data_IF_093858406262
#
_entry.id   IF_093858406262
#
_cell.length_a   1.000
_cell.length_b   1.000
_cell.length_c   1.000
_cell.angle_alpha   90.00
_cell.angle_beta   90.00
_cell.angle_gamma   90.00
#
_symmetry.space_group_name_H-M   'P 1'
#
loop_
_entity.id
_entity.type
_entity.pdbx_description
1 polymer ?
#
# COMPACT_ATOMS: atom_id res chain seq x y z
N UNK A 1 -7.15 -7.33 -0.13
CA UNK A 1 -7.69 -6.92 1.14
C UNK A 1 -6.64 -6.65 2.19
N UNK A 2 -6.24 -7.87 2.93
CA UNK A 2 -5.80 -7.68 4.29
C UNK A 2 -4.43 -6.86 4.68
N UNK A 3 -3.77 -6.29 3.97
CA UNK A 3 -2.87 -5.43 3.57
C UNK A 3 -3.30 -4.12 3.80
N UNK A 4 -4.43 -3.70 3.63
CA UNK A 4 -5.39 -2.48 3.24
C UNK A 4 -6.13 -2.31 4.97
N UNK A 5 -6.56 -2.93 5.65
CA UNK A 5 -7.17 -3.64 6.67
C UNK A 5 -5.72 -3.22 7.70
N UNK A 6 -5.05 -4.09 7.62
CA UNK A 6 -3.58 -3.62 8.55
C UNK A 6 -3.43 -2.32 8.37
N UNK A 7 -3.16 -1.65 7.60
CA UNK A 7 -2.92 -0.28 7.25
C UNK A 7 -4.09 0.82 7.60
N UNK A 8 -4.87 0.17 7.55
CA UNK A 8 -6.28 0.89 8.47
C UNK A 8 -6.01 0.84 9.71
N UNK A 9 -5.94 -0.45 10.32
CA UNK A 9 -5.59 0.05 11.98
C UNK A 9 -5.03 0.37 12.37
N UNK A 10 -3.38 0.30 11.70
CA UNK A 10 -2.30 1.48 12.17
C UNK A 10 -2.04 2.25 12.47
N UNK A 11 -3.08 2.99 11.00
CA UNK A 11 -3.41 4.37 11.38
C UNK A 11 -4.71 5.02 12.55
N UNK A 12 -5.50 3.75 12.34
CA UNK A 12 -6.45 4.26 13.88
C UNK A 12 -6.24 4.85 14.99
N UNK A 13 -5.28 4.04 15.41
CA UNK A 13 -4.42 4.05 16.16
C UNK A 13 -3.52 5.05 16.58
N UNK A 14 -3.26 6.14 15.24
CA UNK A 14 -2.43 7.15 15.91
C UNK A 14 -3.43 8.45 16.39
N UNK A 15 -2.94 8.72 17.58
CA UNK A 15 -4.06 9.97 18.43
C UNK A 15 -3.09 11.33 18.01
N UNK A 16 -4.16 12.22 18.81
CA UNK A 16 -3.14 13.53 18.55
C UNK A 16 -2.84 14.70 17.43
N UNK A 17 -2.98 13.61 16.22
CA UNK A 17 -2.54 14.30 15.08
C UNK A 17 -3.41 15.00 13.69
N UNK A 18 -4.89 14.96 14.20
CA UNK A 18 -5.97 14.73 13.69
C UNK A 18 -5.97 13.85 12.47
N UNK A 19 -6.73 14.04 11.59
CA UNK A 19 -7.01 12.94 10.37
C UNK A 19 -6.06 12.55 9.73
N UNK A 20 -5.83 11.73 8.72
CA UNK A 20 -4.54 11.06 7.68
C UNK A 20 -5.39 11.78 6.83
N UNK A 21 -3.95 11.96 5.59
CA UNK A 21 -3.75 12.39 4.76
C UNK A 21 -3.55 11.91 3.88
N UNK A 22 -3.71 12.30 2.51
CA UNK A 22 -3.02 11.07 1.28
C UNK A 22 -1.77 12.46 0.47
N UNK A 23 -0.84 11.90 1.03
CA UNK A 23 0.25 12.61 0.05
C UNK A 23 0.67 11.91 -0.93
N UNK A 24 1.42 12.60 -2.00
CA UNK A 24 2.04 11.94 -3.16
C UNK A 24 3.60 12.58 -3.24
N UNK A 25 4.18 12.36 -3.18
CA UNK A 25 5.86 12.87 -3.61
C UNK A 25 6.54 11.75 -4.83
N UNK A 26 6.63 12.86 -5.92
CA UNK A 26 7.78 12.45 -7.14
C UNK A 26 8.69 12.77 -7.45
N UNK A 27 9.59 11.82 -7.64
CA UNK A 27 11.18 11.79 -7.83
C UNK A 27 11.11 12.59 -8.48
N UNK A 28 12.45 13.45 -8.51
CA UNK A 28 13.27 14.03 -9.75
C UNK A 28 13.98 12.84 -10.89
N UNK A 29 13.77 13.20 -11.86
CA UNK A 29 14.79 12.04 -13.07
C UNK A 29 15.71 11.78 -12.44
N UNK A 30 16.47 12.59 -12.07
CA UNK A 30 18.23 12.14 -11.14
C UNK A 30 18.36 11.10 -11.08
N UNK A 31 17.38 11.28 -9.74
CA UNK A 31 16.84 10.09 -8.48
C UNK A 31 16.32 8.94 -9.44
N UNK A 32 16.06 8.66 -10.55
CA UNK A 32 14.91 7.32 -11.10
C UNK A 32 16.07 6.18 -10.70
N UNK A 33 17.32 6.32 -11.36
CA UNK A 33 18.12 4.97 -11.02
C UNK A 33 18.28 4.22 -9.71
N UNK A 34 18.01 5.18 -8.57
CA UNK A 34 17.86 4.74 -7.17
C UNK A 34 16.83 3.33 -6.65
N UNK A 35 15.67 3.53 -7.74
CA UNK A 35 14.64 3.01 -7.72
C UNK A 35 15.10 1.28 -7.41
N UNK A 36 16.14 1.13 -8.98
CA UNK A 36 17.05 -0.32 -9.01
C UNK A 36 18.12 -0.38 -8.31
N UNK A 37 18.92 0.39 -7.64
CA UNK A 37 20.52 0.78 -7.09
C UNK A 37 19.97 0.68 -6.01
N UNK A 38 19.50 1.64 -5.12
CA UNK A 38 19.78 1.76 -3.73
C UNK A 38 18.27 2.04 -3.26
N UNK A 39 17.49 1.07 -3.25
CA UNK A 39 15.67 1.77 -2.62
C UNK A 39 16.01 2.00 -1.46
N UNK A 40 16.86 1.42 -0.26
CA UNK A 40 16.75 1.26 0.84
C UNK A 40 16.87 2.99 1.15
N UNK A 41 18.50 3.48 0.37
CA UNK A 41 18.44 4.70 0.44
C UNK A 41 17.48 5.67 -0.32
N UNK A 42 16.87 5.54 -1.46
CA UNK A 42 15.73 6.27 -2.12
C UNK A 42 14.49 6.75 -1.09
N UNK A 43 14.79 5.28 0.09
CA UNK A 43 13.68 5.65 0.78
C UNK A 43 13.91 6.35 1.68
N UNK A 44 15.03 6.21 2.59
CA UNK A 44 15.40 7.32 3.52
C UNK A 44 15.57 8.72 3.14
N UNK A 45 15.92 8.84 1.77
CA UNK A 45 15.67 10.22 1.50
C UNK A 45 14.57 10.90 1.44
N UNK A 46 13.56 9.69 1.09
CA UNK A 46 12.26 10.10 1.08
C UNK A 46 11.80 10.50 2.35
N UNK A 47 11.84 10.20 3.68
CA UNK A 47 12.00 10.26 4.88
C UNK A 47 11.97 11.45 5.32
N UNK A 48 12.87 11.63 4.54
CA UNK A 48 13.90 12.98 4.97
C UNK A 48 13.31 14.57 4.75
N UNK A 49 13.12 14.09 3.18
CA UNK A 49 11.85 14.67 2.41
C UNK A 49 10.56 15.41 3.14
N UNK A 50 10.06 14.06 3.37
CA UNK A 50 8.78 14.30 3.81
C UNK A 50 8.53 14.85 4.96
N UNK A 51 9.88 14.63 6.07
CA UNK A 51 9.86 15.56 7.86
C UNK A 51 9.68 17.01 7.64
N UNK A 52 10.99 17.04 6.64
CA UNK A 52 10.81 18.51 6.01
C UNK A 52 9.24 19.74 5.72
N UNK A 53 8.48 18.50 5.03
CA UNK A 53 7.41 19.17 4.72
C UNK A 53 6.29 19.06 5.68
N UNK A 54 6.70 18.72 7.08
CA UNK A 54 5.54 18.65 8.23
C UNK A 54 5.22 17.41 8.10
N UNK A 55 4.98 16.37 7.45
CA UNK A 55 4.59 14.82 6.99
C UNK A 55 5.03 14.15 8.72
N UNK A 56 4.64 14.05 9.49
CA UNK A 56 5.07 13.07 11.17
C UNK A 56 5.27 11.56 11.25
N UNK A 57 4.49 11.11 10.07
CA UNK A 57 4.77 9.54 9.66
C UNK A 57 3.68 9.50 8.77
N UNK A 58 3.62 7.89 8.42
CA UNK A 58 2.43 7.78 7.94
C UNK A 58 3.19 5.89 7.45
N UNK A 59 2.02 5.48 6.63
CA UNK A 59 2.33 3.87 5.45
C UNK A 59 2.44 4.85 3.81
N UNK A 60 4.09 4.04 3.95
CA UNK A 60 4.31 4.45 2.31
C UNK A 60 4.49 3.20 1.16
N UNK A 61 3.63 3.77 -0.06
CA UNK A 61 3.69 2.83 -1.18
C UNK A 61 4.27 2.88 -2.36
N UNK A 62 5.06 2.77 -2.70
CA UNK A 62 5.67 2.80 -3.95
C UNK A 62 5.16 2.74 -5.00
N UNK A 63 4.80 3.51 -6.10
CA UNK A 63 4.07 3.25 -7.67
C UNK A 63 5.54 3.74 -8.61
N UNK A 64 5.97 2.54 -9.34
CA UNK A 64 6.95 2.75 -10.53
C UNK A 64 6.52 3.83 -11.37
N UNK A 65 4.87 3.45 -11.78
CA UNK A 65 4.58 4.39 -13.13
C UNK A 65 3.33 4.93 -12.84
N UNK A 66 3.28 5.66 -13.63
CA UNK A 66 1.97 6.91 -14.00
C UNK A 66 1.35 6.97 -15.29
N UNK A 67 -0.13 7.07 -15.22
CA UNK A 67 -0.88 6.91 -16.77
C UNK A 67 -1.03 8.30 -17.20
N UNK A 68 -0.48 8.66 -18.40
CA UNK A 68 -1.01 9.71 -18.84
C UNK A 68 -1.71 9.79 -20.02
N UNK A 69 -2.26 10.36 -21.05
CA UNK A 69 -3.30 10.84 -22.05
C UNK A 69 -2.29 10.85 -23.04
N UNK A 70 -2.03 10.33 -23.91
CA UNK A 70 -1.16 10.04 -24.92
C UNK A 70 -1.77 11.11 -25.86
N UNK A 71 -2.48 11.88 -26.20
CA UNK A 71 -2.93 12.47 -26.98
C UNK A 71 -2.66 14.48 -26.49
N UNK A 72 -2.36 14.70 -25.29
CA UNK A 72 -2.11 15.81 -24.94
C UNK A 72 -1.66 15.72 -23.59
N UNK A 73 -1.35 14.84 -22.87
CA UNK A 73 0.08 14.81 -21.76
C UNK A 73 -1.06 14.93 -19.98
N UNK A 74 -2.31 14.90 -20.54
CA UNK A 74 -2.66 15.17 -18.89
C UNK A 74 -3.19 14.05 -18.21
N UNK A 75 -2.75 13.98 -16.66
CA UNK A 75 -2.35 12.76 -15.92
C UNK A 75 -3.87 12.40 -15.26
N UNK A 76 -4.38 11.43 -15.94
CA UNK A 76 -6.16 11.71 -15.27
C UNK A 76 -5.86 11.24 -13.56
N UNK A 77 -7.00 11.53 -12.94
CA UNK A 77 -7.38 11.64 -11.71
C UNK A 77 -7.51 9.94 -11.98
N UNK A 78 -8.11 9.27 -10.75
CA UNK A 78 -7.71 7.65 -10.20
C UNK A 78 -9.38 7.21 -10.47
N UNK A 79 -9.63 6.24 -11.46
CA UNK A 79 -10.70 5.94 -11.54
C UNK A 79 -10.94 6.14 -13.14
N UNK A 80 -10.39 7.33 -13.65
CA UNK A 80 -11.25 8.04 -14.50
C UNK A 80 -11.02 7.31 -16.27
N UNK A 81 -11.83 6.95 -16.74
CA UNK A 81 -11.78 5.95 -18.18
C UNK A 81 -11.42 7.03 -19.52
N UNK A 82 -11.87 8.52 -19.49
CA UNK A 82 -11.74 9.13 -20.28
C UNK A 82 -10.91 10.00 -19.67
N UNK A 83 -10.11 11.16 -20.49
CA UNK A 83 -9.35 12.46 -20.55
C UNK A 83 -10.47 13.60 -20.25
N UNK A 84 -10.32 13.94 -19.19
CA UNK A 84 -11.19 14.70 -18.92
C UNK A 84 -10.60 16.43 -20.01
N UNK A 85 -9.46 16.76 -20.16
CA UNK A 85 -9.24 17.53 -20.86
C UNK A 85 -9.20 17.79 -22.48
N UNK A 86 -9.10 16.56 -23.16
CA UNK A 86 -9.18 16.12 -24.72
C UNK A 86 -10.10 14.87 -24.98
N UNK A 87 -10.86 14.41 -24.18
CA UNK A 87 -12.06 13.21 -24.38
C UNK A 87 -11.38 12.06 -25.27
N UNK A 88 -9.76 11.89 -24.92
CA UNK A 88 -9.05 10.20 -25.27
C UNK A 88 -9.99 9.21 -24.24
N UNK A 89 -9.94 8.29 -24.99
CA UNK A 89 -10.50 6.97 -24.16
C UNK A 89 -9.39 6.23 -23.23
N UNK A 90 -8.32 6.08 -24.17
CA UNK A 90 -7.45 5.38 -23.51
C UNK A 90 -5.97 6.21 -22.85
N UNK A 91 -5.28 5.64 -22.33
CA UNK A 91 -3.70 6.14 -21.48
C UNK A 91 -3.13 5.35 -21.42
N UNK A 92 -1.84 5.67 -22.05
CA UNK A 92 -0.63 4.98 -21.48
C UNK A 92 -0.23 4.75 -20.30
N UNK A 93 1.04 3.89 -19.92
CA UNK A 93 1.96 3.54 -18.57
C UNK A 93 3.12 4.44 -19.11
N UNK A 94 3.54 5.12 -18.25
CA UNK A 94 4.69 5.67 -18.40
C UNK A 94 5.45 6.09 -17.30
N UNK A 95 7.18 5.56 -17.21
CA UNK A 95 7.92 5.09 -15.87
C UNK A 95 7.92 6.68 -15.26
N UNK A 96 7.56 6.72 -14.32
CA UNK A 96 7.44 8.15 -13.46
C UNK A 96 7.14 7.63 -11.53
N UNK A 97 8.32 7.11 -11.46
CA UNK A 97 8.71 6.42 -9.85
C UNK A 97 7.90 7.78 -8.85
N UNK A 98 6.94 7.27 -8.02
CA UNK A 98 6.19 8.42 -6.42
C UNK A 98 6.08 7.28 -5.74
N UNK A 99 6.00 7.65 -4.39
CA UNK A 99 5.49 7.04 -3.60
C UNK A 99 3.96 7.95 -2.92
N UNK A 100 3.22 6.92 -2.25
CA UNK A 100 1.71 7.95 -1.69
C UNK A 100 2.10 7.08 -0.28
N UNK A 101 1.95 8.14 0.38
CA UNK A 101 1.48 8.55 1.95
C UNK A 101 0.44 8.45 2.06
N UNK A 102 0.02 7.54 3.28
CA UNK A 102 -1.29 8.00 3.97
C UNK A 102 -0.71 7.76 5.41
N UNK A 103 -0.55 9.09 6.05
CA UNK A 103 -0.21 9.76 7.37
C UNK A 103 -0.73 11.19 7.60
N UNK A 104 0.03 11.69 8.49
CA UNK A 104 -0.53 12.77 9.44
C UNK A 104 0.89 13.62 9.00
N UNK A 105 0.43 14.97 9.50
CA UNK A 105 1.01 16.25 9.53
C UNK A 105 0.40 17.68 9.18
N UNK A 106 0.64 18.42 9.05
CA UNK A 106 0.59 20.03 8.48
C UNK A 106 1.50 19.78 7.51
N UNK A 107 0.78 20.24 6.34
CA UNK A 107 2.36 20.04 5.16
C UNK A 107 2.49 21.01 4.26
N UNK A 108 3.25 21.91 4.48
CA UNK A 108 3.72 23.32 3.98
C UNK A 108 5.32 23.02 3.68
N UNK A 109 5.56 24.31 2.82
CA UNK A 109 6.96 24.10 2.34
C UNK A 109 7.30 23.48 1.12
N UNK A 110 6.60 23.29 0.57
CA UNK A 110 6.75 22.22 -0.58
C UNK A 110 7.34 22.50 -1.13
N UNK A 111 7.04 24.13 -1.91
CA UNK A 111 7.71 24.66 -3.02
C UNK A 111 9.44 25.41 -2.96
N UNK A 112 9.82 25.50 -1.60
CA UNK A 112 10.73 25.57 -0.96
C UNK A 112 12.08 24.04 -1.00
N UNK A 113 11.58 22.92 -0.95
CA UNK A 113 11.73 21.90 -0.92
C UNK A 113 11.89 21.52 -2.37
N UNK A 114 11.07 21.34 -3.23
CA UNK A 114 11.25 21.47 -4.57
C UNK A 114 12.62 22.08 -5.18
N UNK A 115 12.15 23.23 -4.73
CA UNK A 115 14.10 24.34 -4.94
C UNK A 115 15.13 23.47 -4.87
N UNK A 116 15.13 22.85 -3.81
CA UNK A 116 16.01 22.03 -3.07
C UNK A 116 16.34 21.08 -3.16
N UNK A 117 15.26 19.98 -3.56
CA UNK A 117 15.28 18.62 -3.37
C UNK A 117 15.36 18.36 -5.05
N UNK A 118 14.83 18.79 -6.01
CA UNK A 118 13.86 18.41 -7.13
C UNK A 118 12.59 18.00 -6.82
N UNK A 119 12.27 17.32 -5.82
CA UNK A 119 11.30 16.53 -5.31
C UNK A 119 9.74 17.31 -5.26
N UNK A 120 8.77 16.74 -5.80
CA UNK A 120 7.64 17.29 -5.48
C UNK A 120 6.87 16.59 -5.00
N UNK A 121 5.96 17.28 -3.94
CA UNK A 121 5.30 16.98 -2.47
C UNK A 121 3.79 17.52 -2.81
N UNK A 122 3.29 16.26 -2.64
CA UNK A 122 1.36 17.01 -3.14
C UNK A 122 0.60 16.52 -2.33
N UNK A 123 -0.38 17.55 -1.44
CA UNK A 123 -1.47 17.27 -0.56
C UNK A 123 -2.26 16.70 -1.14
N UNK A 124 -2.86 15.54 -1.13
CA UNK A 124 -4.19 15.31 -2.20
C UNK A 124 -5.26 15.47 -1.31
N UNK A 125 -5.06 15.76 0.40
CA UNK A 125 -6.18 15.89 0.85
C UNK A 125 -6.65 14.57 1.80
N UNK A 126 -8.14 15.12 2.66
CA UNK A 126 -8.30 13.69 3.25
C UNK A 126 -9.50 12.85 2.65
N UNK A 127 -8.92 11.29 2.31
CA UNK A 127 -9.64 10.66 2.01
C UNK A 127 -10.94 10.11 2.28
N UNK A 128 -12.01 9.17 2.34
CA UNK A 128 -13.22 8.98 2.87
C UNK A 128 -12.69 7.64 3.50
N UNK A 129 -11.75 6.71 2.97
CA UNK A 129 -11.75 5.69 3.86
C UNK A 129 -9.88 5.75 3.70
N UNK A 130 -9.64 5.55 4.77
CA UNK A 130 -7.79 5.33 4.75
C UNK A 130 -8.06 3.28 4.53
N UNK A 131 -8.34 2.49 4.76
CA UNK A 131 -8.32 0.87 4.03
C UNK A 131 -8.70 1.34 2.47
N UNK A 132 -9.69 1.53 2.23
CA UNK A 132 -10.31 1.52 1.13
C UNK A 132 -9.08 2.59 -0.36
N UNK A 133 -8.03 3.54 0.16
CA UNK A 133 -7.71 4.68 -0.11
C UNK A 133 -5.73 3.23 -0.13
N UNK A 134 -5.42 3.00 0.44
CA UNK A 134 -4.72 1.82 0.72
C UNK A 134 -4.94 0.81 -0.23
N UNK A 135 -6.15 -0.23 -0.31
CA UNK A 135 -6.30 -0.93 -1.61
C UNK A 135 -6.09 -0.22 -2.45
N UNK A 136 -7.24 0.34 -2.73
CA UNK A 136 -6.52 1.27 -4.22
C UNK A 136 -5.01 1.30 -4.79
N UNK A 137 -4.07 1.98 -3.71
CA UNK A 137 -2.62 2.28 -4.16
C UNK A 137 -1.85 0.81 -4.16
N UNK A 138 -2.25 -0.30 -3.61
CA UNK A 138 -1.88 -1.70 -3.45
C UNK A 138 -2.56 -2.15 -4.83
N UNK A 139 -3.53 -2.08 -5.72
CA UNK A 139 -3.84 -2.49 -6.71
C UNK A 139 -3.09 -2.44 -7.97
N UNK A 140 -1.75 -1.15 -7.86
CA UNK A 140 -1.52 -1.31 -8.74
C UNK A 140 0.42 -0.83 -8.40
N UNK A 141 0.30 -0.85 -7.18
CA UNK A 141 1.59 -0.96 -6.47
C UNK A 141 2.96 -1.79 -7.47
N UNK A 142 4.25 -1.11 -7.14
CA UNK A 142 5.43 -1.52 -7.21
C UNK A 142 5.60 -3.08 -6.28
N UNK A 143 6.11 -4.56 -6.90
CA UNK A 143 6.17 -5.35 -5.63
C UNK A 143 7.56 -5.36 -6.25
N UNK A 144 8.51 -5.69 -5.05
CA UNK A 144 10.14 -6.46 -5.29
C UNK A 144 9.94 -7.09 -4.55
N UNK A 145 10.73 -8.60 -4.81
CA UNK A 145 11.13 -9.72 -4.24
C UNK A 145 11.73 -9.31 -2.74
N UNK A 146 12.88 -8.49 -2.74
CA UNK A 146 13.38 -7.98 -1.32
C UNK A 146 12.70 -7.18 -0.60
N UNK A 147 11.68 -7.07 -0.79
CA UNK A 147 11.53 -5.20 -0.43
C UNK A 147 10.00 -5.48 -0.25
N UNK A 148 9.57 -5.00 1.43
CA UNK A 148 7.81 -5.16 1.16
C UNK A 148 7.55 -3.66 0.92
N UNK A 149 6.31 -3.97 -0.25
CA UNK A 149 5.42 -2.37 -0.50
C UNK A 149 4.83 -1.55 -0.05
N UNK A 150 4.59 -2.02 1.73
CA UNK A 150 4.12 -0.91 2.85
C UNK A 150 4.98 -0.94 3.60
N UNK A 151 5.46 0.28 3.81
CA UNK A 151 6.71 0.50 4.71
C UNK A 151 5.91 1.77 6.04
N UNK A 152 6.80 1.92 6.64
CA UNK A 152 6.20 2.49 7.74
C UNK A 152 7.00 3.54 8.38
N UNK A 153 6.98 5.10 8.68
CA UNK A 153 7.92 6.10 9.28
C UNK A 153 7.44 6.70 9.79
N UNK A 154 8.02 7.50 11.17
CA UNK A 154 7.79 8.61 11.63
C UNK A 154 6.63 8.06 12.99
N UNK A 155 5.90 8.81 13.15
CA UNK A 155 4.86 8.13 14.56
C UNK A 155 4.38 6.92 14.31
N UNK A 156 4.03 6.40 12.69
CA UNK A 156 4.04 5.39 12.25
C UNK A 156 4.62 4.09 12.76
N UNK A 157 5.88 4.49 12.53
CA UNK A 157 6.84 3.07 12.78
C UNK A 157 6.92 2.01 14.10
N UNK A 158 7.31 0.95 13.38
CA UNK A 158 7.38 0.04 14.24
C UNK A 158 7.93 -0.20 15.72
N UNK A 159 8.69 0.57 15.96
CA UNK A 159 9.92 1.06 17.29
C UNK A 159 8.73 2.14 18.03
N UNK A 160 7.71 2.82 17.18
CA UNK A 160 7.16 4.14 17.82
C UNK A 160 5.88 3.83 17.95
N UNK A 161 5.13 3.18 17.39
CA UNK A 161 3.59 2.65 17.34
C UNK A 161 3.66 0.95 17.38
N UNK A 162 3.43 0.85 18.76
CA UNK A 162 2.71 -0.83 19.23
C UNK A 162 1.09 -0.80 18.85
N UNK A 163 0.86 -1.15 18.12
CA UNK A 163 -0.81 -1.72 17.23
C UNK A 163 -0.99 -2.82 17.88
N UNK A 164 -2.32 -2.85 18.90
CA UNK A 164 -3.41 -3.77 18.70
C UNK A 164 -3.56 -4.46 17.81
N UNK A 165 -3.31 -5.57 17.79
CA UNK A 165 -4.13 -6.19 16.58
C UNK A 165 -5.58 -6.17 16.84
N UNK A 166 -6.17 -5.81 16.07
CA UNK A 166 -7.70 -6.37 15.80
C UNK A 166 -7.97 -7.56 16.21
N UNK A 167 -8.90 -8.03 16.77
CA UNK A 167 -8.85 -9.46 16.93
C UNK A 167 -10.14 -9.28 15.50
N UNK A 168 -9.49 -10.15 14.90
CA UNK A 168 -10.38 -10.60 13.66
C UNK A 168 -10.96 -11.55 14.37
N UNK A 169 -12.47 -11.31 13.81
CA UNK A 169 -13.65 -12.23 14.30
C UNK A 169 -12.69 -13.47 13.16
N UNK A 170 -13.13 -14.10 14.07
CA UNK A 170 -11.93 -15.76 13.67
C UNK A 170 -12.47 -16.56 12.93
N UNK A 171 -11.66 -16.86 11.68
CA UNK A 171 -12.53 -17.91 10.71
C UNK A 171 -13.26 -18.55 11.59
N UNK A 172 -14.19 -18.64 11.66
CA UNK A 172 -15.16 -19.62 12.66
C UNK A 172 -15.83 -20.28 11.58
N UNK A 173 -16.19 -21.51 12.18
CA UNK A 173 -17.00 -22.37 11.55
C UNK A 173 -18.15 -21.56 10.77
N UNK A 174 -19.34 -21.29 9.98
CA UNK A 174 -20.38 -21.01 10.33
C UNK A 174 -21.90 -21.72 10.40
N UNK A 175 -20.88 -23.60 10.97
CA UNK A 175 -21.85 -24.29 11.39
C UNK A 175 -22.09 -24.39 12.90
N UNK A 176 -20.78 -24.72 13.26
CA UNK A 176 -20.50 -24.57 14.96
C UNK A 176 -19.88 -23.85 15.85
N UNK A 177 -19.39 -22.56 15.09
CA UNK A 177 -18.64 -21.43 15.77
C UNK A 177 -17.62 -21.53 15.83
N UNK A 178 -16.83 -23.21 15.99
CA UNK A 178 -15.47 -23.27 16.09
C UNK A 178 -14.52 -22.81 15.21
N UNK A 179 -13.61 -22.12 16.26
CA UNK A 179 -12.23 -21.34 15.10
C UNK A 179 -12.05 -22.76 14.29
N UNK A 180 -11.68 -22.43 13.18
CA UNK A 180 -10.60 -22.95 12.41
C UNK A 180 -9.84 -22.85 11.90
N UNK A 181 -9.30 -23.80 11.78
CA UNK A 181 -7.52 -23.70 12.04
C UNK A 181 -6.98 -24.00 10.50
N UNK A 182 -5.67 -23.16 9.96
CA UNK A 182 -5.33 -23.68 8.59
C UNK A 182 -4.67 -25.09 8.41
N UNK A 183 -5.09 -25.96 7.72
CA UNK A 183 -4.70 -26.83 7.31
C UNK A 183 -3.61 -26.70 6.09
N UNK A 184 -3.36 -27.97 5.56
CA UNK A 184 -2.47 -28.41 4.35
C UNK A 184 -2.35 -29.28 4.02
N UNK A 185 -2.51 -29.44 2.36
CA UNK A 185 -2.30 -31.10 2.15
C UNK A 185 -1.06 -31.59 2.32
N UNK A 186 -1.47 -32.90 2.34
CA UNK A 186 -0.20 -33.96 2.70
C UNK A 186 -0.34 -35.48 2.47
N UNK A 187 -1.35 -34.99 1.58
CA UNK A 187 -1.92 -36.94 0.87
C UNK A 187 -0.65 -37.41 -0.11
N UNK A 188 -1.23 -38.73 -0.58
CA UNK A 188 -0.76 -38.90 -1.97
C UNK A 188 -1.26 -37.90 -3.03
N UNK A 189 -0.56 -37.79 -4.09
CA UNK A 189 -0.77 -37.26 -5.14
C UNK A 189 -0.92 -35.52 -5.16
N UNK A 190 -1.49 -34.62 -6.30
CA UNK A 190 -2.01 -33.51 -5.63
C UNK A 190 -2.62 -33.09 -5.45
N UNK A 191 -2.20 -31.64 -4.84
CA UNK A 191 -3.85 -31.34 -3.70
C UNK A 191 -4.98 -31.32 -4.80
N UNK A 192 -5.91 -31.84 -3.62
CA UNK A 192 -7.69 -31.73 -4.36
C UNK A 192 -8.17 -30.71 -4.64
N UNK A 193 -7.42 -29.45 -4.16
CA UNK A 193 -7.80 -28.39 -4.37
C UNK A 193 -7.19 -27.50 -5.15
N UNK A 194 -5.98 -27.30 -5.70
CA UNK A 194 -4.66 -27.09 -6.89
C UNK A 194 -5.54 -26.61 -7.92
N UNK A 195 -6.18 -26.54 -8.30
CA UNK A 195 -6.99 -25.85 -9.75
C UNK A 195 -8.20 -24.76 -9.07
N UNK A 196 -8.89 -25.35 -8.29
CA UNK A 196 -10.12 -24.86 -7.74
C UNK A 196 -9.84 -23.14 -7.47
N UNK A 197 -9.15 -22.45 -7.15
CA UNK A 197 -8.94 -20.85 -7.02
C UNK A 197 -9.19 -20.71 -5.30
N UNK A 198 -9.48 -19.48 -4.65
CA UNK A 198 -9.68 -18.81 -3.66
C UNK A 198 -11.77 -19.40 -3.57
N UNK A 199 -11.81 -20.07 -2.37
CA UNK A 199 -13.32 -20.45 -2.24
C UNK A 199 -13.32 -21.18 -0.80
N UNK A 200 -15.06 -21.54 -0.80
CA UNK A 200 -15.23 -22.14 0.52
C UNK A 200 -15.73 -23.92 0.02
N UNK A 201 -14.67 -25.08 0.49
CA UNK A 201 -14.85 -26.12 -0.04
C UNK A 201 -15.11 -27.11 0.72
N UNK A 202 -15.98 -28.18 0.28
CA UNK A 202 -16.53 -29.91 0.96
C UNK A 202 -15.25 -30.63 0.43
N UNK A 203 -14.57 -30.97 1.25
CA UNK A 203 -13.24 -31.85 1.06
C UNK A 203 -13.52 -33.41 1.82
N UNK A 204 -12.62 -33.95 1.42
CA UNK A 204 -12.34 -35.04 1.92
C UNK A 204 -10.89 -35.37 3.31
N UNK A 205 -11.55 -35.19 4.40
CA UNK A 205 -10.36 -34.90 5.13
C UNK A 205 -8.86 -35.29 5.34
N UNK A 206 -8.78 -37.03 4.54
CA UNK A 206 -8.49 -37.52 4.51
C UNK A 206 -7.02 -36.59 3.71
N UNK A 207 -5.48 -37.23 4.17
CA UNK A 207 -4.19 -36.20 3.57
C UNK A 207 -4.26 -34.52 4.20
N UNK A 208 -5.55 -34.15 4.36
CA UNK A 208 -5.25 -33.04 5.13
C UNK A 208 -4.95 -32.93 6.56
N UNK A 209 -4.09 -31.86 6.97
CA UNK A 209 -2.87 -32.24 8.15
C UNK A 209 -3.01 -30.40 8.52
N UNK A 210 -3.28 -30.67 10.29
CA UNK A 210 -3.13 -28.88 10.54
C UNK A 210 -1.86 -28.39 10.69
N UNK A 211 -1.40 -27.21 10.59
CA UNK A 211 0.12 -26.53 10.33
C UNK A 211 0.48 -26.40 11.48
N UNK A 212 1.93 -26.68 11.36
CA UNK A 212 2.89 -26.93 12.88
C UNK A 212 2.81 -25.61 14.06
N UNK A 213 2.06 -24.25 13.48
CA UNK A 213 1.39 -23.34 14.06
C UNK A 213 0.89 -23.47 15.31
N UNK A 214 -0.26 -24.99 15.25
CA UNK A 214 -1.40 -24.78 16.20
C UNK A 214 -1.40 -26.47 16.72
N UNK A 215 -0.26 -26.95 16.48
CA UNK A 215 -0.20 -28.43 17.48
C UNK A 215 -0.14 -27.74 19.09
#
# INVERSE_FOLDING_TARGET
>A
GRLAGKAENRISQVRGLGPAKHIMISLPQEDFGLVSTDYPGLRRKVYKILKRVGTRGGCLIFHPFRRRCPRCGSIPEMGHKICSFCGNYWFEWYFSPHFHVVGFGWIEGTGQEFLRSGYVVKNIGRRRSVGGTVLYQLSHAGVHLDYHVVTWFGVCSYNKLRVVQEDREGNTCPTCGARLIPCAWFGEGEDPLATEGEGEYWVDPEGWRYTARYR
#
